data_IF_010331449850
#
_entry.id   IF_010331449850
#
_cell.length_a   1.000
_cell.length_b   1.000
_cell.length_c   1.000
_cell.angle_alpha   90.00
_cell.angle_beta   90.00
_cell.angle_gamma   90.00
#
_symmetry.space_group_name_H-M   'P 1'
#
loop_
_entity.id
_entity.type
_entity.pdbx_description
1 polymer ?
#
# COMPACT_ATOMS: atom_id res chain seq x y z
N UNK A 1 1.36 18.84 -12.50
CA UNK A 1 1.99 19.09 -10.70
C UNK A 1 1.55 20.33 -9.75
N UNK A 2 1.53 21.38 -10.28
CA UNK A 2 1.04 22.59 -9.84
C UNK A 2 -0.38 22.37 -9.15
N UNK A 3 -1.20 22.28 -9.44
CA UNK A 3 -2.94 21.51 -8.95
C UNK A 3 -3.05 20.63 -7.79
N UNK A 4 -2.31 19.65 -7.53
CA UNK A 4 -1.78 18.78 -6.66
C UNK A 4 -1.76 19.25 -5.18
N UNK A 5 -0.09 20.13 -5.08
CA UNK A 5 0.38 20.76 -3.91
C UNK A 5 -0.82 21.34 -3.30
N UNK A 6 -1.36 22.45 -4.28
CA UNK A 6 -2.90 23.45 -3.94
C UNK A 6 -3.57 22.40 -2.92
N UNK A 7 -4.16 20.97 -3.14
CA UNK A 7 -4.88 20.39 -2.26
C UNK A 7 -4.39 19.36 -1.74
N UNK A 8 -2.76 19.16 -1.02
CA UNK A 8 -2.05 19.13 0.34
C UNK A 8 -2.27 20.53 1.07
N UNK A 9 -1.97 21.95 0.44
CA UNK A 9 -1.75 23.26 0.96
C UNK A 9 -2.87 23.17 1.73
N UNK A 10 -4.33 23.18 1.00
CA UNK A 10 -5.70 23.41 1.95
C UNK A 10 -6.40 22.23 3.12
N UNK A 11 -5.06 21.39 3.08
CA UNK A 11 -5.62 20.66 4.07
C UNK A 11 -4.33 20.45 4.98
N UNK A 12 -3.07 21.68 5.26
CA UNK A 12 -2.40 21.67 5.91
C UNK A 12 -1.37 20.37 6.00
N UNK A 13 -1.58 20.11 4.48
CA UNK A 13 -0.19 18.86 4.74
C UNK A 13 0.95 19.31 3.66
N UNK A 14 2.16 19.80 4.89
CA UNK A 14 3.19 20.40 4.23
C UNK A 14 4.26 19.49 3.54
N UNK A 15 4.57 19.50 2.00
CA UNK A 15 4.84 18.46 1.24
C UNK A 15 6.64 18.54 1.90
N UNK A 16 6.70 17.33 2.62
CA UNK A 16 8.51 17.67 2.90
C UNK A 16 8.96 17.20 1.80
N UNK A 17 10.56 18.04 1.82
CA UNK A 17 11.18 18.07 0.44
C UNK A 17 11.39 17.62 -0.69
N UNK A 18 10.91 16.36 -0.80
CA UNK A 18 11.66 15.11 -1.77
C UNK A 18 10.00 14.24 -2.33
N UNK A 19 8.96 14.62 -1.48
CA UNK A 19 7.98 13.61 -1.92
C UNK A 19 7.93 11.86 -1.13
N UNK A 20 9.30 11.63 -1.06
CA UNK A 20 9.43 10.64 -0.82
C UNK A 20 9.23 9.93 0.59
N UNK A 21 8.65 9.19 0.63
CA UNK A 21 8.88 8.40 2.68
C UNK A 21 10.44 8.24 2.78
N UNK A 22 10.83 8.55 4.01
CA UNK A 22 12.16 8.00 4.70
C UNK A 22 11.97 7.49 5.75
N UNK A 23 12.57 6.28 5.86
CA UNK A 23 13.02 5.28 7.28
C UNK A 23 12.86 6.31 9.06
N UNK A 24 11.97 5.53 9.45
CA UNK A 24 11.91 6.49 10.23
C UNK A 24 10.63 7.73 10.73
N UNK A 25 10.17 7.73 9.50
CA UNK A 25 8.90 8.73 9.38
C UNK A 25 7.73 7.98 10.00
N UNK A 26 6.42 8.26 10.31
CA UNK A 26 5.21 8.04 10.39
C UNK A 26 4.12 7.65 9.03
N UNK A 27 3.63 6.77 9.13
CA UNK A 27 2.65 7.26 8.09
C UNK A 27 1.53 7.99 8.42
N UNK A 28 0.37 8.83 7.20
CA UNK A 28 0.14 9.03 7.19
C UNK A 28 -1.55 8.61 7.91
N UNK A 29 -1.83 9.54 8.71
CA UNK A 29 -3.39 9.30 9.48
C UNK A 29 -4.58 9.16 8.23
N UNK A 30 -5.26 8.04 8.36
CA UNK A 30 -6.18 7.69 7.15
C UNK A 30 -7.12 9.02 7.10
N UNK A 31 -7.67 9.55 8.54
CA UNK A 31 -8.31 10.64 8.19
C UNK A 31 -7.95 12.04 7.56
N UNK A 32 -6.84 12.23 7.72
CA UNK A 32 -5.91 13.36 7.10
C UNK A 32 -6.33 13.55 5.42
N UNK A 33 -6.37 11.69 4.51
CA UNK A 33 -5.90 12.04 3.09
C UNK A 33 -7.06 10.79 2.61
N UNK A 34 -8.12 11.06 3.51
CA UNK A 34 -9.09 9.82 2.84
C UNK A 34 -9.70 10.73 1.49
N UNK A 35 -9.83 11.83 1.29
CA UNK A 35 -10.64 13.13 0.08
C UNK A 35 -9.54 12.60 -0.56
N UNK A 36 -8.32 12.18 -0.35
CA UNK A 36 -6.91 12.01 -1.74
C UNK A 36 -7.54 10.73 -2.56
N UNK A 37 -7.38 11.05 -3.97
CA UNK A 37 -7.22 9.66 -4.65
C UNK A 37 -5.64 9.23 -4.37
N UNK A 38 -5.45 8.00 -4.53
CA UNK A 38 -3.85 7.36 -4.50
C UNK A 38 -3.41 8.09 -5.76
N UNK A 39 -1.90 7.76 -5.19
CA UNK A 39 -0.86 7.57 -6.06
C UNK A 39 -0.59 6.33 -5.70
N UNK A 40 0.33 5.38 -6.56
CA UNK A 40 0.92 4.31 -6.48
C UNK A 40 2.60 4.38 -6.28
N UNK A 41 3.62 3.98 -5.87
CA UNK A 41 4.50 4.27 -5.88
C UNK A 41 5.15 3.08 -4.95
N UNK A 42 6.31 2.63 -5.42
CA UNK A 42 7.16 1.54 -4.53
C UNK A 42 8.69 2.27 -4.92
N UNK A 43 9.39 1.91 -3.69
CA UNK A 43 10.60 2.21 -3.30
C UNK A 43 10.81 0.72 -2.21
N UNK A 44 10.09 0.21 -2.12
CA UNK A 44 9.61 -0.91 -1.43
C UNK A 44 8.95 -2.53 -2.13
N UNK A 45 9.71 -3.31 -2.43
CA UNK A 45 9.62 -4.59 -2.96
C UNK A 45 10.01 -6.16 -1.98
N UNK A 46 8.82 -6.48 -2.43
CA UNK A 46 9.65 -8.08 -1.65
C UNK A 46 9.17 -9.06 -3.01
N UNK A 47 10.57 -9.49 -3.12
CA UNK A 47 11.01 -9.81 -4.41
C UNK A 47 11.92 -11.50 -4.06
N UNK A 48 11.35 -11.92 -2.51
CA UNK A 48 11.74 -13.09 -2.13
C UNK A 48 11.00 -14.25 -2.96
N UNK A 49 11.33 -15.34 -3.52
CA UNK A 49 10.24 -16.61 -3.84
C UNK A 49 9.01 -17.08 -2.99
N UNK A 50 9.13 -15.93 -2.40
CA UNK A 50 7.05 -16.22 -1.27
C UNK A 50 6.32 -16.28 -2.26
N UNK A 51 5.11 -16.46 -1.52
CA UNK A 51 3.50 -16.39 -1.98
C UNK A 51 3.37 -14.79 -2.33
N UNK A 52 4.13 -13.69 -1.93
CA UNK A 52 3.80 -12.19 -1.48
C UNK A 52 5.20 -11.43 -2.61
N UNK A 53 5.31 -11.96 -3.48
CA UNK A 53 6.24 -11.50 -4.33
C UNK A 53 6.00 -11.24 -6.02
N UNK A 54 6.83 -10.15 -6.54
CA UNK A 54 6.48 -9.81 -7.55
C UNK A 54 6.87 -10.82 -8.96
N UNK A 55 8.00 -11.61 -8.43
CA UNK A 55 8.76 -11.81 -9.01
C UNK A 55 8.86 -13.69 -9.72
N UNK A 56 8.12 -14.39 -8.92
CA UNK A 56 7.96 -15.84 -9.38
C UNK A 56 6.64 -15.85 -10.54
N UNK A 57 5.50 -15.94 -10.45
CA UNK A 57 4.26 -15.94 -10.31
C UNK A 57 3.35 -14.80 -11.11
N UNK A 58 3.88 -13.78 -11.27
CA UNK A 58 2.94 -12.67 -12.44
C UNK A 58 3.61 -12.86 -14.04
N UNK A 59 2.96 -14.07 -14.75
CA UNK A 59 2.83 -13.81 -15.96
C UNK A 59 2.52 -12.48 -16.47
N UNK A 60 2.49 -12.27 -17.67
CA UNK A 60 2.32 -11.12 -19.02
C UNK A 60 0.63 -9.99 -18.58
N UNK A 61 0.17 -11.47 -18.85
CA UNK A 61 -1.42 -11.52 -18.22
C UNK A 61 -1.93 -10.86 -16.73
N UNK A 62 -1.07 -11.27 -15.80
CA UNK A 62 -1.37 -11.21 -14.55
C UNK A 62 -0.52 -9.34 -14.34
N UNK A 63 0.23 -9.20 -14.65
CA UNK A 63 0.99 -7.63 -14.98
C UNK A 63 -0.23 -6.98 -15.07
N UNK A 64 -0.98 -7.36 -16.76
CA UNK A 64 -1.14 -5.96 -17.08
C UNK A 64 -2.66 -6.31 -16.06
N UNK A 65 -3.22 -7.19 -15.68
CA UNK A 65 -4.34 -7.04 -14.76
C UNK A 65 -3.76 -6.41 -13.56
N UNK A 66 -2.77 -6.63 -13.02
CA UNK A 66 -2.15 -5.31 -12.11
C UNK A 66 -2.36 -3.97 -12.08
N UNK A 67 -1.80 -3.72 -13.60
CA UNK A 67 -1.73 -2.44 -14.01
C UNK A 67 -3.23 -1.63 -14.11
N UNK A 68 -3.96 -2.42 -14.61
CA UNK A 68 -5.69 -1.90 -14.82
C UNK A 68 -6.23 -2.03 -13.81
N UNK A 69 -6.28 -2.58 -12.35
CA UNK A 69 -6.65 -2.60 -11.33
C UNK A 69 -6.06 -1.02 -10.40
N UNK A 70 -4.76 -1.23 -10.48
CA UNK A 70 -3.88 0.16 -9.96
C UNK A 70 -5.00 1.52 -10.80
N UNK A 71 -4.92 1.25 -12.31
CA UNK A 71 -5.79 2.58 -12.64
C UNK A 71 -7.12 2.83 -12.39
N UNK A 72 -7.94 1.42 -12.13
CA UNK A 72 -9.19 1.93 -11.72
C UNK A 72 -9.47 2.52 -9.85
N UNK A 73 -7.93 1.97 -9.36
CA UNK A 73 -8.14 2.47 -8.04
C UNK A 73 -7.74 3.45 -7.88
N UNK A 74 -7.06 4.01 -8.44
CA UNK A 74 -6.46 5.46 -8.40
C UNK A 74 -7.86 6.18 -9.16
N UNK A 75 -8.56 6.10 -9.53
CA UNK A 75 -10.11 6.95 -9.77
C UNK A 75 -11.06 7.30 -8.75
N UNK A 76 -10.56 6.54 -7.32
CA UNK A 76 -11.34 6.96 -6.51
C UNK A 76 -10.47 7.17 -5.65
N UNK A 77 -11.36 7.67 -4.31
CA UNK A 77 -10.92 8.40 -3.20
C UNK A 77 -10.80 7.12 -2.00
N UNK A 78 -9.47 7.56 -1.08
CA UNK A 78 -9.45 6.54 0.25
C UNK A 78 -10.38 6.41 0.44
N UNK A 79 -11.29 7.05 1.16
CA UNK A 79 -12.97 6.96 1.58
C UNK A 79 -13.46 5.70 0.82
N UNK A 80 -14.29 6.37 -0.87
CA UNK A 80 -14.16 5.38 -1.71
C UNK A 80 -13.59 3.87 -1.31
N UNK A 81 -12.26 3.81 -1.45
CA UNK A 81 -11.29 2.45 -1.92
C UNK A 81 -12.23 1.60 -0.18
N UNK A 82 -12.42 2.75 1.48
CA UNK A 82 -12.00 2.13 2.63
C UNK A 82 -13.80 1.87 2.38
N UNK A 83 -14.58 2.42 2.43
CA UNK A 83 -15.79 1.91 2.71
C UNK A 83 -16.79 1.01 1.72
N UNK A 84 -16.27 0.80 0.28
CA UNK A 84 -16.72 -0.54 -0.93
C UNK A 84 -15.79 -1.57 -0.27
N UNK A 85 -16.40 -2.68 0.03
CA UNK A 85 -15.92 -3.74 0.45
C UNK A 85 -15.19 -4.32 -0.63
N UNK A 86 -15.77 -4.32 -1.69
CA UNK A 86 -14.91 -4.63 -3.40
C UNK A 86 -13.51 -4.35 -3.05
N UNK A 87 -13.04 -3.34 -2.91
CA UNK A 87 -11.87 -2.68 -2.92
C UNK A 87 -10.74 -3.36 -1.56
N UNK A 88 -11.95 -3.88 -0.37
CA UNK A 88 -10.85 -4.76 1.15
C UNK A 88 -9.54 -3.67 1.45
N UNK A 89 -9.80 -2.30 0.79
CA UNK A 89 -9.17 -1.24 1.56
C UNK A 89 -8.93 -1.46 3.20
N UNK A 90 -8.14 -1.77 4.23
CA UNK A 90 -8.39 -1.29 5.15
C UNK A 90 -7.08 -1.69 6.15
N UNK A 91 -6.56 -1.37 7.45
CA UNK A 91 -5.34 -1.70 8.09
C UNK A 91 -5.61 -3.45 7.99
N UNK A 92 -3.96 -3.60 7.87
CA UNK A 92 -3.66 -5.24 8.57
C UNK A 92 -3.54 -5.05 9.76
N UNK A 93 -3.91 -6.28 10.21
CA UNK A 93 -4.00 -6.84 11.58
C UNK A 93 -2.67 -7.96 11.50
N UNK A 94 -2.15 -7.72 11.96
CA UNK A 94 -1.23 -8.59 11.96
C UNK A 94 -1.49 -9.94 12.70
N UNK A 95 -2.40 -10.28 13.96
CA UNK A 95 -2.86 -11.20 14.13
C UNK A 95 -3.91 -12.02 13.80
N UNK A 96 -4.20 -11.24 12.51
CA UNK A 96 -5.47 -11.55 11.52
C UNK A 96 -4.78 -12.22 10.56
N UNK A 97 -3.32 -12.39 10.31
CA UNK A 97 -2.61 -13.02 8.85
C UNK A 97 -1.68 -13.73 9.10
N UNK A 98 -1.04 -14.18 8.28
CA UNK A 98 -0.59 -15.46 8.17
C UNK A 98 1.19 -14.73 8.00
N UNK A 99 1.16 -13.76 7.04
CA UNK A 99 2.38 -13.14 6.50
C UNK A 99 2.81 -12.42 8.00
N UNK A 100 4.45 -12.43 8.26
CA UNK A 100 4.79 -11.72 9.51
C UNK A 100 4.98 -10.35 9.31
N UNK A 101 4.56 -9.79 9.95
CA UNK A 101 5.10 -8.18 10.87
C UNK A 101 6.40 -7.83 10.38
N UNK A 102 7.36 -9.05 10.78
CA UNK A 102 8.79 -8.69 10.44
C UNK A 102 9.35 -8.95 8.88
N UNK A 103 7.87 -9.31 8.20
CA UNK A 103 9.06 -9.29 6.54
C UNK A 103 7.97 -8.28 5.72
N UNK A 104 7.18 -7.75 6.09
CA UNK A 104 7.09 -6.29 6.48
C UNK A 104 7.97 -5.06 6.34
N UNK A 105 8.31 -5.27 7.70
CA UNK A 105 9.39 -4.25 8.29
C UNK A 105 10.74 -4.49 7.63
N UNK A 106 11.18 -5.56 6.86
CA UNK A 106 12.63 -6.17 6.76
C UNK A 106 12.41 -5.23 5.01
N UNK A 107 11.40 -5.34 4.44
CA UNK A 107 11.39 -4.51 2.86
C UNK A 107 11.15 -3.11 3.32
N UNK A 108 10.63 -2.24 4.10
CA UNK A 108 10.34 -1.16 4.83
C UNK A 108 12.03 -0.44 5.25
N UNK A 109 12.61 -1.51 6.17
CA UNK A 109 13.40 -0.53 6.92
C UNK A 109 14.87 -1.44 6.92
N UNK A 110 14.63 -2.30 5.81
CA UNK A 110 16.07 -3.02 6.05
C UNK A 110 16.28 -4.40 6.93
N UNK A 111 15.69 -4.19 7.97
CA UNK A 111 15.41 -4.84 9.15
C UNK A 111 14.22 -5.27 9.97
N UNK A 112 14.16 -6.31 10.52
CA UNK A 112 12.54 -6.80 10.91
C UNK A 112 12.06 -6.24 12.15
N UNK A 113 13.26 -5.18 12.57
CA UNK A 113 13.01 -4.31 13.61
C UNK A 113 11.46 -2.95 13.22
N UNK A 114 11.00 -3.06 13.86
CA UNK A 114 9.97 -1.06 13.29
C UNK A 114 10.90 -0.05 13.81
N UNK A 115 10.82 0.98 13.15
CA UNK A 115 11.45 1.67 13.06
C UNK A 115 10.24 3.02 12.91
N UNK A 116 9.34 3.72 14.01
CA UNK A 116 8.51 4.69 13.50
C UNK A 116 7.27 4.10 13.43
N UNK A 117 6.16 5.11 13.93
CA UNK A 117 4.97 4.61 13.50
C UNK A 117 4.21 3.97 11.94
N UNK A 118 4.28 3.32 11.57
CA UNK A 118 3.42 2.65 10.56
C UNK A 118 2.48 1.87 10.69
N UNK A 119 1.31 2.64 10.09
CA UNK A 119 -0.17 1.58 9.84
C UNK A 119 0.08 0.92 8.35
N UNK A 120 0.29 -0.68 8.59
CA UNK A 120 0.24 -1.26 7.67
C UNK A 120 -1.11 -1.50 6.77
N UNK A 121 -1.46 -1.21 5.22
CA UNK A 121 -2.72 -1.06 4.52
C UNK A 121 -2.39 -2.37 3.59
N UNK A 122 -3.78 -3.04 3.28
CA UNK A 122 -4.15 -4.21 2.48
C UNK A 122 -5.39 -3.04 1.08
N UNK A 123 -5.85 -3.64 0.27
CA UNK A 123 -5.94 -3.44 -0.50
C UNK A 123 -5.90 -4.41 -2.09
N UNK A 124 -6.98 -4.63 -2.55
CA UNK A 124 -7.94 -5.72 -3.49
C UNK A 124 -7.72 -5.01 -4.39
N UNK A 125 -6.83 -5.78 -6.05
CA UNK A 125 -6.17 -4.80 -6.79
C UNK A 125 -7.08 -5.63 -7.83
N UNK A 126 -7.18 -6.94 -8.35
CA UNK A 126 -7.96 -7.97 -9.29
C UNK A 126 -7.70 -9.05 -8.60
N UNK A 127 -9.01 -9.77 -9.16
CA UNK A 127 -9.62 -10.65 -8.51
C UNK A 127 -9.46 -11.55 -6.66
N UNK A 128 -8.35 -12.44 -6.44
CA UNK A 128 -8.07 -12.23 -5.22
C UNK A 128 -6.59 -11.51 -4.75
N UNK A 129 -6.29 -11.35 -5.73
CA UNK A 129 -4.43 -10.52 -5.78
C UNK A 129 -4.95 -9.31 -4.80
N UNK A 130 -4.30 -8.83 -3.81
CA UNK A 130 -4.04 -7.91 -2.86
C UNK A 130 -2.64 -7.49 -2.92
N UNK A 131 -2.59 -5.92 -2.72
CA UNK A 131 -1.50 -5.36 -2.26
C UNK A 131 -1.11 -5.29 -0.72
N UNK A 132 -0.25 -5.04 -0.12
CA UNK A 132 0.21 -4.34 1.50
C UNK A 132 1.09 -3.69 0.94
N UNK A 133 0.50 -2.64 1.38
CA UNK A 133 1.54 -1.09 1.59
C UNK A 133 1.58 -0.19 2.66
N UNK A 134 1.90 0.97 2.71
CA UNK A 134 1.89 1.63 3.89
C UNK A 134 1.50 3.36 2.97
N UNK A 135 0.75 4.22 3.69
CA UNK A 135 0.43 5.63 3.15
C UNK A 135 1.02 6.44 3.57
N UNK A 136 1.75 7.74 2.41
CA UNK A 136 3.17 8.60 3.12
C UNK A 136 2.65 10.02 2.22
N UNK A 137 2.15 10.51 2.66
CA UNK A 137 1.81 11.97 1.67
C UNK A 137 0.82 11.97 0.34
N UNK A 138 -0.36 10.89 1.04
CA UNK A 138 -1.81 10.67 -0.21
C UNK A 138 -0.69 9.09 -0.77
N UNK A 139 0.51 9.00 -0.65
CA UNK A 139 0.72 8.30 -1.78
C UNK A 139 0.50 6.60 -1.04
N UNK A 140 -0.14 5.61 -1.90
CA UNK A 140 -0.22 4.67 -1.22
C UNK A 140 1.76 3.54 -2.26
N UNK A 141 2.25 3.41 -0.58
CA UNK A 141 3.73 3.02 -1.03
C UNK A 141 3.41 1.27 -1.16
N UNK A 142 3.78 0.48 -1.99
CA UNK A 142 3.96 -0.71 -2.48
C UNK A 142 4.95 -1.30 -1.40
N UNK A 143 4.13 -2.48 -0.82
CA UNK A 143 5.56 -3.39 -0.24
C UNK A 143 5.75 -4.73 -0.58
N UNK A 144 4.37 -5.05 -0.69
CA UNK A 144 4.29 -7.01 -0.99
C UNK A 144 3.26 -7.04 -1.81
N UNK A 145 2.55 -8.14 -2.44
CA UNK A 145 1.88 -8.37 -3.16
C UNK A 145 1.41 -9.95 -2.79
N UNK A 146 0.09 -9.82 -2.79
CA UNK A 146 -0.29 -11.38 -2.07
C UNK A 146 -1.20 -11.55 -3.73
N UNK A 147 -0.70 -12.58 -4.63
CA UNK A 147 -1.37 -13.04 -5.61
C UNK A 147 -2.55 -13.60 -5.16
N UNK A 148 -2.24 -14.83 -4.02
CA UNK A 148 -3.79 -15.88 -4.05
C UNK A 148 -4.66 -15.71 -2.89
N UNK A 149 -4.41 -14.18 -2.35
CA UNK A 149 -4.97 -14.09 -0.66
C UNK A 149 -4.16 -15.26 0.21
N UNK A 150 -2.96 -15.47 -0.02
CA UNK A 150 -2.43 -16.15 0.98
C UNK A 150 -2.83 -15.76 2.39
N UNK A 151 -2.42 -14.28 2.30
CA UNK A 151 -2.28 -14.05 4.02
C UNK A 151 -2.96 -13.78 4.71
N UNK A 152 -4.53 -14.20 4.25
CA UNK A 152 -5.47 -14.61 5.47
C UNK A 152 -6.08 -15.90 5.22
N UNK A 153 -5.60 -16.97 5.29
CA UNK A 153 -5.78 -18.34 5.04
C UNK A 153 -6.02 -18.51 6.76
N UNK A 154 -7.49 -18.82 6.93
CA UNK A 154 -8.05 -19.58 7.83
C UNK A 154 -6.69 -20.64 8.20
N UNK A 155 -6.43 -20.22 9.48
CA UNK A 155 -5.89 -21.88 9.88
C UNK A 155 -6.60 -22.72 10.13
#
# INVERSE_FOLDING_TARGET
MARRFEALEQNNIQPKEDGKYKVGLGSDKFEAIKHLKPVFAFDYLCEDASEFSFTGALGAADYKKLMKGLKRLSQNTYETLNRESQFHFHDVKWQDVTVKESDFNKCVYGSGERKGDLTPYQVKVFEEARLIGLLYMGVFYLVMFDRGHNAYKRK
#
